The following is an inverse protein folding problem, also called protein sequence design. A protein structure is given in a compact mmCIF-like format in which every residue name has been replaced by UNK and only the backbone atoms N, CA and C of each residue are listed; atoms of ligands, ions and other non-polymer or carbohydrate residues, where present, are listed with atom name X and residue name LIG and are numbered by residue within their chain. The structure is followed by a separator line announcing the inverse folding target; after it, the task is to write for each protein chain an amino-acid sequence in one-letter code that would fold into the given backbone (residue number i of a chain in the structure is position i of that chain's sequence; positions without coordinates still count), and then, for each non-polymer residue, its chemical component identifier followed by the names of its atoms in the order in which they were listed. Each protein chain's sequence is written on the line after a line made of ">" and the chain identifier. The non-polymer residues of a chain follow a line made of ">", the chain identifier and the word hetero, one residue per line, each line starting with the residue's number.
data_IF_970827961019
#
_entry.id   IF_970827961019
#
_cell.length_a   1.000
_cell.length_b   1.000
_cell.length_c   1.000
_cell.angle_alpha   90.00
_cell.angle_beta   90.00
_cell.angle_gamma   90.00
#
_symmetry.space_group_name_H-M   'P 1'
#
loop_
_entity.id
_entity.type
_entity.pdbx_description
1 polymer ?
#
# COMPACT_ATOMS: atom_id res chain seq x y z
N UNK A 1 -9.74 6.96 -7.18
CA UNK A 1 -8.42 6.48 -7.74
C UNK A 1 -7.90 4.87 -8.82
N UNK A 2 -8.95 4.04 -8.37
CA UNK A 2 -9.33 3.21 -9.96
C UNK A 2 -9.86 3.75 -11.44
N UNK A 3 -10.72 4.41 -11.56
CA UNK A 3 -10.75 5.54 -12.87
C UNK A 3 -9.51 6.14 -13.02
N UNK A 4 -8.56 7.18 -12.38
CA UNK A 4 -7.56 7.82 -12.40
C UNK A 4 -6.09 7.07 -13.37
N UNK A 5 -6.06 5.94 -12.77
CA UNK A 5 -5.34 4.91 -13.57
C UNK A 5 -5.92 4.24 -14.68
N UNK A 6 -7.28 3.87 -15.11
CA UNK A 6 -7.69 3.35 -16.19
C UNK A 6 -7.66 4.68 -17.38
N UNK A 7 -7.47 5.30 -17.14
CA UNK A 7 -7.77 7.24 -17.94
C UNK A 7 -5.90 7.49 -18.24
N UNK A 8 -5.21 6.74 -17.52
CA UNK A 8 -3.51 7.23 -17.48
C UNK A 8 -2.41 5.70 -17.57
N UNK A 9 -2.72 5.33 -18.54
CA UNK A 9 -1.44 4.06 -18.60
C UNK A 9 -0.22 4.38 -18.08
N UNK A 10 0.05 5.45 -18.31
CA UNK A 10 1.92 5.90 -17.67
C UNK A 10 1.78 5.96 -15.95
N UNK A 11 0.69 6.12 -15.39
CA UNK A 11 0.59 5.92 -14.19
C UNK A 11 0.74 5.06 -13.08
N UNK A 12 0.31 3.80 -14.15
CA UNK A 12 0.37 2.30 -13.95
C UNK A 12 2.21 1.97 -13.49
N UNK A 13 2.94 2.15 -14.28
CA UNK A 13 4.47 2.28 -14.26
C UNK A 13 4.64 2.90 -12.55
N UNK A 14 4.24 3.84 -12.43
CA UNK A 14 4.71 4.67 -10.64
C UNK A 14 3.78 4.05 -9.58
N UNK A 15 2.43 3.71 -10.00
CA UNK A 15 2.02 2.94 -8.78
C UNK A 15 2.81 1.46 -7.78
N UNK A 16 3.89 1.33 -8.33
CA UNK A 16 4.61 0.32 -7.71
C UNK A 16 5.71 1.43 -6.87
N UNK A 17 6.23 2.29 -6.97
CA UNK A 17 6.47 3.35 -6.31
C UNK A 17 6.17 3.77 -5.43
N UNK A 18 5.05 4.30 -5.69
CA UNK A 18 4.23 5.12 -5.15
C UNK A 18 3.81 4.24 -3.46
N UNK A 19 3.27 2.79 -3.87
CA UNK A 19 2.51 1.58 -2.75
C UNK A 19 3.89 1.53 -2.16
N UNK A 20 5.03 1.57 -2.47
CA UNK A 20 5.93 0.94 -1.85
C UNK A 20 6.96 2.34 -0.40
N UNK A 21 6.53 3.84 -1.07
CA UNK A 21 6.49 4.71 -0.32
C UNK A 21 5.65 5.36 0.83
N UNK A 22 4.24 4.69 -0.05
CA UNK A 22 3.08 5.19 1.18
C UNK A 22 2.77 3.58 1.92
N UNK A 23 3.64 2.42 1.62
CA UNK A 23 3.32 1.76 2.97
C UNK A 23 4.64 1.91 4.16
N UNK A 24 5.30 2.92 3.83
CA UNK A 24 6.82 3.32 4.86
C UNK A 24 5.99 3.99 5.76
N UNK A 25 4.84 5.04 4.92
CA UNK A 25 4.33 6.05 5.63
C UNK A 25 3.37 5.22 6.97
N UNK A 26 2.17 3.99 6.21
CA UNK A 26 1.51 3.66 6.80
C UNK A 26 2.03 2.82 8.24
N UNK A 27 3.39 2.37 8.05
CA UNK A 27 4.40 1.64 9.26
C UNK A 27 4.47 2.25 10.35
N UNK A 28 4.85 3.79 10.08
CA UNK A 28 4.96 4.70 11.03
C UNK A 28 4.12 5.07 11.76
N UNK A 29 2.59 5.74 10.76
CA UNK A 29 1.58 5.70 11.50
C UNK A 29 0.65 4.76 12.33
N UNK A 30 1.27 3.43 12.09
CA UNK A 30 0.90 1.94 12.68
C UNK A 30 0.92 2.21 14.41
N UNK A 31 2.85 2.22 14.40
CA UNK A 31 3.35 2.37 14.88
C UNK A 31 2.58 3.67 16.27
N UNK A 32 2.33 4.78 15.74
CA UNK A 32 2.33 5.90 16.51
C UNK A 32 0.87 5.73 16.85
N UNK A 33 -0.09 4.66 16.02
CA UNK A 33 -1.45 4.81 16.67
C UNK A 33 -1.44 3.42 17.86
N UNK A 34 -0.75 2.61 17.44
CA UNK A 34 -0.92 1.24 17.84
C UNK A 34 0.12 1.18 19.40
N UNK A 35 1.20 1.74 19.22
CA UNK A 35 2.88 1.62 20.38
C UNK A 35 3.04 0.24 19.81
N UNK A 36 2.87 -0.63 18.48
CA UNK A 36 3.52 -1.80 18.47
C UNK A 36 4.70 -1.01 17.37
N UNK A 37 6.02 -2.12 17.74
CA UNK A 37 6.73 -1.41 16.87
C UNK A 37 6.61 -1.84 15.28
N UNK A 38 6.92 -1.02 14.46
CA UNK A 38 6.59 -1.13 12.94
C UNK A 38 7.70 -2.24 12.67
N UNK A 39 9.07 -2.98 13.18
CA UNK A 39 9.79 -3.71 13.66
C UNK A 39 8.92 -4.91 12.55
N UNK A 40 7.76 -5.26 13.56
CA UNK A 40 7.32 -6.22 13.89
C UNK A 40 6.24 -6.86 12.15
N UNK A 41 6.13 -5.68 11.70
CA UNK A 41 6.02 -5.49 9.86
C UNK A 41 6.77 -5.81 9.23
N UNK A 42 6.59 -6.22 8.34
CA UNK A 42 6.86 -6.66 6.59
C UNK A 42 8.29 -5.01 6.31
N UNK A 43 8.97 -5.90 5.90
CA UNK A 43 9.71 -4.72 5.25
C UNK A 43 9.17 -3.92 4.21
N UNK A 44 8.46 -4.89 3.01
CA UNK A 44 7.67 -4.31 1.81
C UNK A 44 6.18 -4.93 1.84
N UNK A 45 5.73 -3.58 1.27
CA UNK A 45 4.02 -4.17 0.91
C UNK A 45 3.80 -5.52 -0.04
N UNK A 46 3.42 -6.64 1.21
CA UNK A 46 3.03 -7.77 0.39
C UNK A 46 2.05 -8.07 -1.02
N UNK A 47 1.29 -6.98 -0.56
CA UNK A 47 -0.17 -7.21 -1.77
C UNK A 47 0.08 -6.22 -3.13
N UNK A 48 -0.80 -6.45 -4.26
CA UNK A 48 -0.21 -5.48 -5.50
C UNK A 48 -1.36 -4.43 -5.09
N UNK A 49 -1.23 -3.64 -5.57
CA UNK A 49 -2.18 -2.45 -5.93
C UNK A 49 -3.53 -2.93 -6.04
N UNK A 50 -4.02 -3.94 -7.12
CA UNK A 50 -5.41 -4.72 -7.62
C UNK A 50 -6.01 -4.88 -5.97
N UNK A 51 -5.01 -6.08 -5.24
CA UNK A 51 -5.36 -6.31 -3.70
C UNK A 51 -6.11 -5.64 -3.11
N UNK A 52 -4.99 -4.38 -2.94
CA UNK A 52 -4.99 -2.69 -1.99
C UNK A 52 -6.87 -2.61 -2.39
N UNK A 53 -6.62 -2.20 -3.48
CA UNK A 53 -8.06 -1.65 -4.32
C UNK A 53 -9.11 -2.28 -3.90
N UNK A 54 -9.50 -3.55 -3.91
CA UNK A 54 -10.25 -4.63 -3.65
C UNK A 54 -10.66 -4.56 -2.78
N UNK A 55 -12.47 -3.89 -2.22
CA UNK A 55 -12.88 -3.73 -1.09
C UNK A 55 -13.09 -5.18 0.14
N UNK A 56 -13.23 -6.34 -0.67
CA UNK A 56 -13.44 -7.28 -0.44
C UNK A 56 -11.95 -8.40 -0.10
N UNK A 57 -10.94 -8.26 -0.41
CA UNK A 57 -10.21 -8.63 -0.27
C UNK A 57 -9.61 -8.60 0.85
N UNK A 58 -9.05 -9.84 1.61
CA UNK A 58 -8.68 -10.24 2.91
C UNK A 58 -7.53 -11.02 2.86
N UNK A 59 -6.79 -10.88 3.31
CA UNK A 59 -5.45 -11.53 3.92
C UNK A 59 -5.39 -12.61 4.70
N UNK A 60 -5.55 -13.51 4.57
CA UNK A 60 -5.75 -15.04 5.43
C UNK A 60 -4.35 -14.86 6.12
#
# INVERSE_FOLDING_TARGET
>A
IKHLLEDSPSLNHNIDTVVAKEFITAKRMFEKETGISAKALPDTCLYTFEQLMDYDFWSE
#
